data_IF_423510906567
#
_entry.id   IF_423510906567
#
_cell.length_a   1.000
_cell.length_b   1.000
_cell.length_c   1.000
_cell.angle_alpha   90.00
_cell.angle_beta   90.00
_cell.angle_gamma   90.00
#
_symmetry.space_group_name_H-M   'P 1'
#
loop_
_entity.id
_entity.type
_entity.pdbx_description
1 polymer ?
#
# COMPACT_ATOMS: atom_id res chain seq x y z
N UNK A 1 2.95 -19.39 -7.31
CA UNK A 1 3.87 -18.54 -7.40
C UNK A 1 3.40 -17.03 -7.09
N UNK A 2 4.53 -16.29 -6.09
CA UNK A 2 3.87 -15.29 -5.53
C UNK A 2 3.81 -14.12 -6.13
N UNK A 3 2.83 -12.93 -5.58
CA UNK A 3 2.93 -12.33 -6.20
C UNK A 3 3.66 -10.61 -5.40
N UNK A 4 3.54 -9.73 -5.84
CA UNK A 4 4.74 -8.88 -5.84
C UNK A 4 3.67 -7.84 -4.72
N UNK A 5 4.19 -7.15 -3.44
CA UNK A 5 4.00 -6.15 -2.70
C UNK A 5 4.26 -4.97 -3.07
N UNK A 6 3.85 -3.59 -2.83
CA UNK A 6 4.43 -2.27 -3.47
C UNK A 6 4.31 -1.90 -1.67
N UNK A 7 5.53 -1.29 -1.47
CA UNK A 7 5.09 -0.28 -0.17
C UNK A 7 5.65 1.07 -0.35
N UNK A 8 4.81 2.07 0.21
CA UNK A 8 5.08 3.52 -0.21
C UNK A 8 5.08 4.10 1.04
N UNK A 9 6.38 4.45 0.93
CA UNK A 9 6.73 5.28 2.09
C UNK A 9 7.81 6.16 2.49
N UNK A 10 7.72 7.31 2.98
CA UNK A 10 9.18 8.49 2.78
C UNK A 10 9.90 8.28 3.63
N UNK A 11 9.79 7.63 4.87
CA UNK A 11 10.47 7.35 6.17
C UNK A 11 11.38 6.14 5.25
N UNK A 12 12.78 6.23 4.95
CA UNK A 12 13.56 5.62 4.53
C UNK A 12 13.92 4.12 5.53
N UNK A 13 13.88 4.65 6.72
CA UNK A 13 14.22 3.43 8.12
C UNK A 13 12.88 2.98 8.25
N UNK A 14 11.81 2.97 8.07
CA UNK A 14 10.50 2.41 8.43
C UNK A 14 10.27 1.85 6.88
N UNK A 15 10.44 1.96 5.85
CA UNK A 15 10.33 1.55 4.86
C UNK A 15 11.29 -0.03 4.73
N UNK A 16 12.31 0.41 5.43
CA UNK A 16 13.32 -0.97 5.35
C UNK A 16 12.62 -1.69 6.01
N UNK A 17 12.32 -1.26 7.55
CA UNK A 17 11.79 -2.26 8.29
C UNK A 17 10.56 -3.22 7.46
N UNK A 18 9.47 -2.49 7.18
CA UNK A 18 8.66 -3.50 6.65
C UNK A 18 9.09 -4.43 5.51
N UNK A 19 10.30 -3.83 4.61
CA UNK A 19 10.72 -4.81 3.58
C UNK A 19 11.27 -6.00 4.20
N UNK A 20 11.89 -5.70 5.44
CA UNK A 20 12.77 -6.95 5.83
C UNK A 20 11.61 -7.93 6.42
N UNK A 21 10.43 -7.26 7.02
CA UNK A 21 9.59 -7.70 7.49
C UNK A 21 9.12 -9.25 6.90
N UNK A 22 8.53 -8.47 5.59
CA UNK A 22 8.03 -9.00 4.51
C UNK A 22 9.21 -10.29 3.90
N UNK A 23 9.72 -9.46 3.49
CA UNK A 23 10.90 -10.84 2.74
C UNK A 23 11.26 -11.99 3.97
N UNK A 24 11.72 -11.57 5.20
CA UNK A 24 11.42 -12.55 5.99
C UNK A 24 10.33 -13.48 6.06
N UNK A 25 9.16 -13.26 5.78
CA UNK A 25 8.27 -14.18 5.56
C UNK A 25 7.85 -14.60 4.18
N UNK A 26 9.05 -14.39 3.04
CA UNK A 26 9.18 -14.68 1.91
C UNK A 26 8.15 -14.44 0.97
N UNK A 27 7.90 -13.05 1.23
CA UNK A 27 6.90 -12.46 -0.18
C UNK A 27 8.05 -11.43 -0.49
N UNK A 28 7.40 -11.11 -2.06
CA UNK A 28 8.56 -10.18 -3.04
C UNK A 28 7.88 -9.03 -3.00
N UNK A 29 8.91 -7.80 -2.40
CA UNK A 29 8.07 -6.92 -2.25
C UNK A 29 9.49 -5.68 -3.13
N UNK A 30 8.65 -4.54 -3.71
CA UNK A 30 9.40 -3.57 -3.92
C UNK A 30 8.95 -2.20 -3.20
N UNK A 31 9.54 -0.95 -3.08
CA UNK A 31 9.38 -0.14 -2.59
C UNK A 31 9.38 1.02 -3.28
N UNK A 32 8.84 2.41 -2.62
CA UNK A 32 8.65 3.74 -3.26
C UNK A 32 8.61 4.47 -2.27
N UNK A 33 9.30 5.68 -2.80
CA UNK A 33 9.72 6.71 -1.56
C UNK A 33 8.56 7.91 -1.71
N UNK A 34 7.80 7.72 -2.39
CA UNK A 34 6.97 8.58 -2.63
C UNK A 34 5.65 7.93 -3.44
N UNK A 35 4.87 8.81 -3.94
CA UNK A 35 3.69 8.61 -4.12
C UNK A 35 3.85 8.78 -5.91
N UNK A 36 4.58 9.45 -6.21
CA UNK A 36 5.30 8.94 -7.77
C UNK A 36 5.85 8.09 -8.00
N UNK A 37 6.92 7.93 -7.30
CA UNK A 37 7.46 6.75 -7.64
C UNK A 37 6.76 5.53 -7.37
N UNK A 38 5.55 5.55 -6.47
CA UNK A 38 4.91 4.42 -6.06
C UNK A 38 3.89 4.18 -7.31
N UNK A 39 3.00 5.18 -8.39
CA UNK A 39 2.48 4.80 -9.24
C UNK A 39 3.14 4.23 -10.33
N UNK A 40 4.35 4.71 -10.79
CA UNK A 40 5.36 4.28 -11.59
C UNK A 40 5.60 2.16 -11.32
N UNK A 41 6.21 2.73 -9.77
CA UNK A 41 6.41 0.71 -9.68
C UNK A 41 5.03 -0.02 -9.51
N UNK A 42 3.66 0.28 -9.57
CA UNK A 42 2.46 -0.21 -9.48
C UNK A 42 2.46 -0.70 -11.17
N UNK A 43 2.57 0.32 -11.77
CA UNK A 43 2.40 0.13 -13.95
C UNK A 43 3.78 -1.10 -13.88
N UNK A 44 4.78 -0.79 -13.30
CA UNK A 44 5.70 -1.68 -13.79
C UNK A 44 5.41 -3.12 -13.36
N UNK A 45 5.35 -3.08 -12.20
CA UNK A 45 5.42 -4.81 -11.53
C UNK A 45 4.06 -5.06 -11.16
N UNK A 46 2.90 -4.42 -11.70
CA UNK A 46 1.65 -4.75 -10.78
C UNK A 46 1.22 -5.54 -9.58
N UNK A 47 1.81 -5.23 -8.33
CA UNK A 47 1.60 -6.06 -7.32
C UNK A 47 0.31 -5.99 -6.91
N UNK A 48 0.21 -7.25 -6.03
CA UNK A 48 -1.65 -7.75 -6.10
C UNK A 48 -1.66 -6.57 -4.55
N UNK A 49 -1.15 -6.31 -3.66
CA UNK A 49 -0.85 -5.38 -2.65
C UNK A 49 -0.31 -3.87 -2.09
N UNK A 50 -0.84 -3.22 -2.74
CA UNK A 50 -0.14 -1.73 -2.25
C UNK A 50 -0.24 -0.97 -0.99
N UNK A 51 0.57 -0.70 -0.06
CA UNK A 51 0.41 -0.64 1.43
C UNK A 51 1.00 0.83 1.03
N UNK A 52 0.36 2.20 1.36
CA UNK A 52 0.41 3.23 0.86
C UNK A 52 0.50 4.26 2.02
N UNK A 53 1.45 5.05 2.50
CA UNK A 53 1.33 6.00 3.34
C UNK A 53 0.56 7.23 2.84
N UNK A 54 -0.25 7.45 3.75
CA UNK A 54 -1.59 8.89 3.30
C UNK A 54 -0.56 9.70 2.92
N UNK A 55 0.40 10.53 4.06
CA UNK A 55 0.87 11.98 3.99
C UNK A 55 1.91 11.39 3.80
N UNK A 56 2.48 12.02 2.47
CA UNK A 56 3.81 12.04 1.43
C UNK A 56 4.41 13.13 0.63
N UNK A 57 5.49 13.95 0.93
CA UNK A 57 5.25 14.84 -0.48
C UNK A 57 5.08 14.36 -1.86
N UNK A 58 5.73 15.44 -2.82
CA UNK A 58 5.59 15.66 -4.00
C UNK A 58 4.00 14.84 -5.05
N UNK A 59 3.72 13.67 -4.11
CA UNK A 59 2.34 12.96 -4.58
C UNK A 59 2.03 12.59 -3.42
N UNK A 60 0.87 12.95 -2.94
CA UNK A 60 0.31 11.94 -1.71
C UNK A 60 -0.15 11.23 -1.58
N UNK A 61 -0.33 10.05 -0.73
CA UNK A 61 -0.99 8.67 -0.80
C UNK A 61 -2.14 8.59 -1.89
N UNK A 62 -3.17 9.32 -1.15
CA UNK A 62 -4.57 9.15 -1.52
C UNK A 62 -4.58 9.60 -2.89
N UNK A 63 -4.31 10.85 -3.83
CA UNK A 63 -3.33 10.91 -5.30
C UNK A 63 -2.96 9.67 -5.91
N UNK A 64 -2.28 9.63 -5.64
CA UNK A 64 -1.53 8.31 -5.74
C UNK A 64 -2.56 6.98 -5.98
N UNK A 65 -3.56 6.68 -4.84
CA UNK A 65 -4.68 6.46 -5.18
C UNK A 65 -5.45 6.31 -6.00
N UNK A 66 -5.83 7.00 -6.16
CA UNK A 66 -6.71 7.62 -6.95
C UNK A 66 -6.36 7.52 -8.59
N UNK A 67 -5.10 7.57 -8.60
CA UNK A 67 -4.48 7.57 -10.16
C UNK A 67 -3.96 5.93 -10.14
N UNK A 68 -3.98 5.28 -8.81
CA UNK A 68 -3.71 3.65 -9.54
C UNK A 68 -5.41 2.84 -9.87
N UNK A 69 -6.19 3.57 -9.13
CA UNK A 69 -7.64 3.24 -9.27
C UNK A 69 -7.99 3.52 -11.05
N UNK A 70 -7.15 4.83 -11.23
CA UNK A 70 -7.75 4.67 -12.79
C UNK A 70 -7.05 3.61 -14.11
N UNK A 71 -5.58 3.02 -13.41
CA UNK A 71 -5.50 2.30 -14.35
C UNK A 71 -5.81 0.75 -13.76
N UNK A 72 -5.85 0.75 -12.66
CA UNK A 72 -6.72 -0.70 -12.49
C UNK A 72 -7.02 -0.47 -11.41
N UNK A 73 -9.10 -0.55 -11.64
CA UNK A 73 -10.01 -0.58 -10.76
C UNK A 73 -10.01 -1.60 -9.58
N UNK A 74 -9.27 -2.83 -10.14
CA UNK A 74 -9.46 -3.54 -9.31
C UNK A 74 -8.27 -4.05 -7.92
N UNK A 75 -7.26 -3.18 -8.46
CA UNK A 75 -6.27 -2.78 -7.47
C UNK A 75 -6.78 -2.94 -6.22
N UNK A 76 -5.73 -3.53 -5.31
CA UNK A 76 -5.75 -3.61 -3.67
C UNK A 76 -4.81 -2.93 -3.11
N UNK A 77 -5.39 -1.38 -2.41
CA UNK A 77 -4.66 -0.48 -2.18
C UNK A 77 -5.09 0.16 -0.70
N UNK A 78 -4.32 -0.29 0.31
CA UNK A 78 -4.60 0.27 1.84
C UNK A 78 -3.54 1.71 1.95
N UNK A 79 -4.72 1.85 2.94
CA UNK A 79 -3.40 3.86 3.17
C UNK A 79 -3.50 3.76 4.42
N UNK A 80 -1.92 3.83 4.85
CA UNK A 80 -1.61 3.69 6.21
C UNK A 80 -1.29 5.72 7.01
N UNK A 81 -2.25 6.07 8.18
CA UNK A 81 -2.34 7.35 7.75
C UNK A 81 -2.30 7.77 9.47
N UNK A 82 -1.69 8.99 9.68
CA UNK A 82 -2.20 9.60 10.75
C UNK A 82 -3.11 10.59 11.43
N UNK A 83 -4.22 10.45 10.00
CA UNK A 83 -5.15 11.20 10.08
C UNK A 83 -6.16 9.96 10.59
N UNK A 84 -7.31 10.51 11.39
CA UNK A 84 -8.90 9.65 11.94
C UNK A 84 -9.09 8.68 10.94
N UNK A 85 -9.66 7.66 10.44
CA UNK A 85 -10.92 7.05 9.90
C UNK A 85 -11.76 7.85 9.38
N UNK A 86 -12.23 8.76 10.19
CA UNK A 86 -13.38 9.83 10.26
C UNK A 86 -13.41 10.39 9.41
N UNK A 87 -11.93 10.58 8.96
CA UNK A 87 -11.43 12.20 8.16
C UNK A 87 -12.53 12.40 6.55
N UNK A 88 -12.19 13.20 6.84
CA UNK A 88 -13.43 12.94 5.30
C UNK A 88 -12.53 12.12 3.93
N UNK A 89 -11.22 12.62 4.02
CA UNK A 89 -10.61 11.82 2.68
C UNK A 89 -10.57 10.84 3.10
N UNK A 90 -10.74 9.80 3.95
CA UNK A 90 -10.19 8.65 4.14
C UNK A 90 -11.88 8.02 4.08
N UNK A 91 -12.66 8.62 4.04
CA UNK A 91 -14.38 8.37 3.80
C UNK A 91 -14.44 8.13 2.35
N UNK A 92 -14.35 9.43 1.62
CA UNK A 92 -13.88 9.62 0.48
C UNK A 92 -13.17 8.45 -0.34
N UNK A 93 -11.61 7.77 0.01
CA UNK A 93 -11.12 7.12 -0.56
C UNK A 93 -12.09 5.76 -0.42
N UNK A 94 -12.47 5.49 0.55
CA UNK A 94 -13.20 4.28 0.63
C UNK A 94 -13.87 3.90 -0.62
N UNK A 95 -15.13 5.21 -0.11
CA UNK A 95 -16.14 5.27 -1.84
C UNK A 95 -15.41 4.77 -2.97
N UNK A 96 -14.41 5.42 -3.10
CA UNK A 96 -13.51 4.81 -4.57
C UNK A 96 -12.97 3.65 -4.47
N UNK A 97 -12.49 2.97 -3.63
CA UNK A 97 -12.53 1.38 -3.63
C UNK A 97 -11.37 1.01 -2.94
N UNK A 98 -11.21 1.83 -1.76
CA UNK A 98 -10.20 1.91 -1.04
C UNK A 98 -9.87 0.81 -0.27
N UNK A 99 -9.57 -0.12 0.20
CA UNK A 99 -9.52 -1.41 0.85
C UNK A 99 -10.00 -1.33 2.06
N UNK A 100 -8.63 -0.38 2.68
CA UNK A 100 -8.69 0.08 4.13
C UNK A 100 -8.34 0.69 4.56
N UNK A 101 -8.31 1.58 5.25
CA UNK A 101 -7.85 2.86 6.23
C UNK A 101 -7.15 2.15 7.71
N UNK A 102 -5.78 2.20 7.80
CA UNK A 102 -5.33 1.96 8.70
C UNK A 102 -4.34 3.35 9.87
N UNK A 103 -4.81 3.22 10.52
CA UNK A 103 -4.12 4.48 11.64
C UNK A 103 -2.20 3.96 11.75
N UNK A 104 -1.67 4.88 11.93
CA UNK A 104 -0.38 4.86 12.31
C UNK A 104 0.01 4.77 13.96
N UNK A 105 0.89 3.62 14.16
CA UNK A 105 1.90 2.82 13.40
C UNK A 105 1.48 1.68 12.79
N UNK A 106 1.53 1.24 11.70
CA UNK A 106 0.92 -0.04 11.44
C UNK A 106 1.72 -1.15 11.79
N UNK A 107 1.29 -1.97 12.69
CA UNK A 107 1.95 -2.94 13.59
C UNK A 107 2.81 -4.40 12.44
N UNK A 108 3.22 -4.96 13.58
CA UNK A 108 3.82 -6.39 12.72
C UNK A 108 3.01 -7.02 12.18
N UNK A 109 2.23 -7.57 13.04
CA UNK A 109 1.17 -8.21 12.41
C UNK A 109 0.09 -8.62 11.60
N UNK A 110 -0.52 -7.07 12.05
CA UNK A 110 -1.57 -6.68 10.79
C UNK A 110 -0.47 -6.67 9.20
N UNK A 111 0.49 -6.14 9.11
CA UNK A 111 1.25 -6.21 7.77
C UNK A 111 1.17 -7.26 7.38
N UNK A 112 1.34 -8.41 8.51
CA UNK A 112 1.23 -9.63 7.78
C UNK A 112 0.24 -10.04 7.41
N UNK A 113 -0.33 -9.88 8.45
CA UNK A 113 -2.15 -10.39 7.60
C UNK A 113 -2.44 -9.75 6.53
N UNK A 114 -2.16 -8.66 6.90
CA UNK A 114 -2.65 -7.84 4.70
C UNK A 114 -2.04 -8.99 3.31
N UNK A 115 -0.65 -8.75 3.94
CA UNK A 115 0.32 -9.65 3.04
C UNK A 115 -0.55 -11.07 2.42
N UNK A 116 -0.77 -11.54 3.65
CA UNK A 116 -1.57 -13.20 3.43
C UNK A 116 -3.05 -13.11 2.35
N UNK A 117 -3.31 -12.13 3.51
CA UNK A 117 -4.83 -11.79 3.06
C UNK A 117 -5.16 -11.80 1.32
N UNK A 118 -4.14 -10.87 0.93
CA UNK A 118 -4.30 -10.78 -0.40
C UNK A 118 -4.00 -11.56 -1.40
N UNK A 119 -2.43 -11.74 -0.63
CA UNK A 119 -2.17 -13.25 -1.59
C UNK A 119 -2.65 -14.35 -2.14
N UNK A 120 -4.10 -14.90 -1.43
CA UNK A 120 -5.22 -15.99 -1.86
C UNK A 120 -5.17 -15.85 -3.20
N UNK A 121 -5.58 -14.39 -3.79
CA UNK A 121 -6.91 -14.18 -4.78
C UNK A 121 -5.84 -15.18 -6.01
N UNK A 122 -4.44 -14.96 -5.62
CA UNK A 122 -3.72 -15.58 -7.08
C UNK A 122 -3.17 -17.26 -6.82
N UNK A 123 -3.74 -17.79 -6.02
CA UNK A 123 -3.65 -19.05 -5.84
C UNK A 123 -4.12 -19.93 -7.06
N UNK A 124 -4.98 -19.73 -8.07
CA UNK A 124 -5.68 -20.26 -8.71
C UNK A 124 -4.50 -20.25 -9.90
#
# INVERSE_FOLDING_TARGET
MRGTILVVEDDVDLIEIYREILEMHQFDVKTALNGKEGLKKFIEFKPYLVIMDGDMPILDGYEAFKQIKEIDKNANVVIVTGFSEFDPKNKEAIKQGLIKVISKPLGVDDLLALAKKYNQIKAE
#
